data_IF_695989189799
#
_entry.id   IF_695989189799
#
_cell.length_a   1.000
_cell.length_b   1.000
_cell.length_c   1.000
_cell.angle_alpha   90.00
_cell.angle_beta   90.00
_cell.angle_gamma   90.00
#
_symmetry.space_group_name_H-M   'P 1'
#
loop_
_entity.id
_entity.type
_entity.pdbx_description
1 polymer ?
#
# COMPACT_ATOMS: atom_id res chain seq x y z
N UNK A 1 1.59 2.24 -2.59
CA UNK A 1 0.38 1.73 -3.10
C UNK A 1 -0.99 2.46 -2.21
N UNK A 2 -1.77 2.49 -2.62
CA UNK A 2 -3.11 3.08 -1.76
C UNK A 2 -3.78 1.93 -1.15
N UNK A 3 -3.78 1.10 -1.46
CA UNK A 3 -4.36 -0.08 -0.42
C UNK A 3 -3.64 -0.31 0.99
N UNK A 4 -1.95 -0.19 0.10
CA UNK A 4 -1.15 -0.31 2.15
C UNK A 4 -1.45 0.96 2.86
N UNK A 5 -1.69 2.26 2.17
CA UNK A 5 -2.18 3.48 3.47
C UNK A 5 -3.44 2.75 4.66
N UNK A 6 -4.09 2.40 3.80
CA UNK A 6 -5.31 1.84 4.35
C UNK A 6 -4.70 0.67 5.07
N UNK A 7 -4.30 -0.32 4.53
CA UNK A 7 -3.65 -1.57 5.00
C UNK A 7 -2.79 -1.25 6.75
N UNK A 8 -2.28 -0.30 6.20
CA UNK A 8 -0.98 0.30 7.67
C UNK A 8 -1.61 0.94 8.86
N UNK A 9 -2.98 1.68 8.24
CA UNK A 9 -3.66 2.38 9.76
C UNK A 9 -4.50 1.61 10.53
N UNK A 10 -5.26 0.33 9.71
CA UNK A 10 -6.16 -0.26 10.87
C UNK A 10 -4.96 -1.53 11.18
N UNK A 11 -3.74 -1.98 10.68
CA UNK A 11 -2.72 -2.89 11.53
C UNK A 11 -2.20 -2.38 12.51
N UNK A 12 -2.45 -1.21 12.57
CA UNK A 12 -1.68 -0.46 13.81
C UNK A 12 -2.88 -0.70 15.47
N UNK A 13 -3.85 -0.85 14.81
CA UNK A 13 -5.22 -0.36 15.83
C UNK A 13 -5.16 -1.36 17.28
N UNK A 14 -4.97 -3.04 16.49
CA UNK A 14 -4.84 -3.78 17.64
C UNK A 14 -3.39 -3.80 18.86
N UNK A 15 -2.37 -2.98 17.81
CA UNK A 15 -1.31 -2.64 18.79
C UNK A 15 -1.41 -1.89 19.96
N UNK A 16 -2.27 -0.26 19.54
CA UNK A 16 -2.36 0.07 20.69
C UNK A 16 -3.98 -0.06 21.60
N UNK A 17 -4.71 -1.29 21.44
CA UNK A 17 -5.31 -1.79 22.00
C UNK A 17 -4.42 -2.92 23.67
N UNK A 18 -3.32 -3.63 22.62
CA UNK A 18 -2.82 -4.51 23.48
C UNK A 18 -2.35 -3.71 24.89
N UNK A 19 -1.28 -2.51 23.71
CA UNK A 19 -0.83 -1.16 24.64
C UNK A 19 -1.42 -1.10 26.09
N UNK A 20 -2.23 -0.68 25.89
CA UNK A 20 -3.53 -0.21 27.09
C UNK A 20 -3.90 -1.28 27.93
N UNK A 21 -3.85 -2.67 27.39
CA UNK A 21 -4.56 -3.69 28.42
C UNK A 21 -3.15 -3.95 29.19
N UNK A 22 -1.94 -3.98 28.33
CA UNK A 22 -1.01 -4.12 29.16
C UNK A 22 -0.19 -3.48 30.43
N UNK A 23 -0.65 -2.11 30.07
CA UNK A 23 -0.44 -0.95 31.28
C UNK A 23 -1.77 -0.67 31.69
N UNK A 24 -3.06 -0.74 32.05
CA UNK A 24 -3.89 -0.92 32.47
C UNK A 24 -4.98 0.20 32.37
N UNK A 25 -4.25 1.03 30.86
CA UNK A 25 -4.71 2.49 30.36
C UNK A 25 -6.32 2.22 30.04
N UNK A 26 -6.89 1.03 29.95
CA UNK A 26 -8.26 0.76 29.20
C UNK A 26 -8.98 1.81 29.83
N UNK A 27 -9.58 2.42 28.95
CA UNK A 27 -10.50 4.20 29.71
C UNK A 27 -11.55 2.92 29.95
N UNK A 28 -11.83 3.61 31.29
CA UNK A 28 -13.32 3.57 31.74
C UNK A 28 -14.38 3.37 30.31
N UNK A 29 -15.24 2.53 30.56
CA UNK A 29 -17.03 3.05 29.88
C UNK A 29 -17.23 4.14 30.61
N UNK A 30 -17.24 4.97 29.16
CA UNK A 30 -17.93 6.06 29.92
C UNK A 30 -19.45 5.73 29.89
N UNK A 31 -20.32 6.23 31.02
CA UNK A 31 -21.57 5.81 31.20
C UNK A 31 -22.48 6.28 30.62
N UNK A 32 -22.04 7.29 29.44
CA UNK A 32 -22.73 8.57 29.02
C UNK A 32 -23.34 7.58 27.55
N UNK A 33 -23.28 6.73 27.26
CA UNK A 33 -23.53 6.40 25.44
C UNK A 33 -24.67 4.40 25.65
N UNK A 34 -26.16 5.33 25.60
CA UNK A 34 -26.77 4.02 25.77
C UNK A 34 -27.62 4.06 24.55
N UNK A 35 -26.52 3.47 23.68
CA UNK A 35 -27.52 2.44 22.44
C UNK A 35 -26.11 2.26 21.61
N UNK A 36 -24.51 1.82 22.07
CA UNK A 36 -23.96 1.07 21.00
C UNK A 36 -22.95 0.67 21.32
N UNK A 37 -21.84 -0.04 20.98
CA UNK A 37 -20.52 -0.83 21.30
C UNK A 37 -19.69 0.49 21.54
N UNK A 38 -19.48 0.24 22.70
CA UNK A 38 -18.15 1.09 23.37
C UNK A 38 -17.43 0.98 22.66
N UNK A 39 -17.07 2.31 21.92
CA UNK A 39 -16.28 2.85 21.22
C UNK A 39 -14.52 2.85 21.22
N UNK A 40 -13.59 1.68 21.34
CA UNK A 40 -12.78 1.78 22.03
C UNK A 40 -11.85 3.27 21.59
N UNK A 41 -11.06 4.20 22.43
CA UNK A 41 -10.34 5.34 22.09
C UNK A 41 -8.74 5.23 22.84
N UNK A 42 -8.00 4.85 22.13
CA UNK A 42 -6.52 5.12 22.69
C UNK A 42 -6.17 5.89 23.59
N UNK A 43 -5.19 5.18 24.52
CA UNK A 43 -4.10 6.16 25.56
C UNK A 43 -3.30 7.36 24.51
N UNK A 44 -3.24 8.57 25.30
CA UNK A 44 -1.92 9.04 25.02
C UNK A 44 -0.61 8.51 24.52
N UNK A 45 -0.74 7.82 26.10
CA UNK A 45 0.73 6.89 26.04
C UNK A 45 0.87 6.02 24.69
N UNK A 46 0.01 5.00 24.79
CA UNK A 46 -0.22 3.82 23.47
C UNK A 46 0.15 4.63 21.98
N UNK A 47 -0.90 5.92 22.22
CA UNK A 47 -0.27 6.49 20.59
C UNK A 47 1.02 6.90 20.55
N UNK A 48 1.44 7.53 21.42
CA UNK A 48 3.14 7.71 21.17
C UNK A 48 4.25 6.74 21.04
N UNK A 49 3.96 5.79 22.05
CA UNK A 49 4.69 4.66 22.02
C UNK A 49 4.51 4.22 20.20
N UNK A 50 3.22 3.64 20.04
CA UNK A 50 3.15 2.59 19.03
C UNK A 50 3.37 3.65 17.87
N UNK A 51 3.57 5.23 17.76
CA UNK A 51 3.72 5.56 16.82
C UNK A 51 5.30 5.61 16.39
N UNK A 52 6.05 5.92 17.48
CA UNK A 52 7.74 5.65 17.50
C UNK A 52 7.87 4.36 16.75
N UNK A 53 7.50 3.33 17.41
CA UNK A 53 7.50 2.17 17.41
C UNK A 53 7.70 2.04 15.88
N UNK A 54 6.09 2.17 15.34
CA UNK A 54 5.83 2.21 13.77
C UNK A 54 6.08 2.79 12.69
N UNK A 55 7.16 4.25 13.08
CA UNK A 55 8.00 4.97 12.46
C UNK A 55 9.17 3.86 12.22
N UNK A 56 9.85 3.58 13.06
CA UNK A 56 11.25 3.12 12.89
C UNK A 56 11.06 1.61 11.56
N UNK A 57 10.03 1.22 12.68
CA UNK A 57 9.47 -0.19 12.13
C UNK A 57 9.44 -0.32 10.01
N UNK A 58 8.04 0.93 10.02
CA UNK A 58 8.29 1.30 8.47
C UNK A 58 9.32 2.07 7.91
N UNK A 59 9.94 2.62 8.44
CA UNK A 59 11.35 3.41 8.08
C UNK A 59 12.49 2.28 7.84
N UNK A 60 12.50 1.20 8.45
CA UNK A 60 13.61 0.41 8.73
C UNK A 60 12.93 -0.46 6.88
N UNK A 61 11.94 -1.32 7.42
CA UNK A 61 11.18 -1.94 6.38
C UNK A 61 11.66 -1.35 4.76
N UNK A 62 11.09 0.15 4.45
CA UNK A 62 11.34 0.67 3.33
C UNK A 62 12.74 0.89 2.92
N UNK A 63 13.28 1.80 4.12
CA UNK A 63 14.53 2.50 3.40
C UNK A 63 15.79 1.02 3.10
N UNK A 64 15.77 0.00 3.83
CA UNK A 64 16.39 -1.32 3.54
C UNK A 64 16.16 -2.49 3.14
N UNK A 65 15.46 -3.02 3.32
CA UNK A 65 14.56 -3.76 2.23
C UNK A 65 14.14 -3.70 0.80
N UNK A 66 12.83 -2.72 1.31
CA UNK A 66 12.17 -2.34 -0.58
C UNK A 66 13.09 -1.33 -1.38
N UNK A 67 14.14 -0.65 -0.53
CA UNK A 67 15.31 -0.19 -1.57
C UNK A 67 16.26 -0.99 -1.98
N UNK A 68 16.65 -1.88 -1.53
CA UNK A 68 17.54 -3.06 -1.74
C UNK A 68 17.22 -3.47 -3.35
N UNK A 69 15.42 -4.07 -2.62
CA UNK A 69 15.13 -5.36 -3.93
C UNK A 69 14.60 -4.22 -5.15
N UNK A 70 14.20 -2.86 -5.09
CA UNK A 70 14.12 -2.17 -5.94
C UNK A 70 15.77 -1.87 -6.56
N UNK A 71 16.94 -1.55 -6.32
CA UNK A 71 17.32 -0.84 -6.21
C UNK A 71 18.03 -2.03 -7.11
N UNK A 72 18.49 -3.46 -6.52
CA UNK A 72 18.89 -5.04 -7.24
C UNK A 72 17.99 -5.47 -8.19
N UNK A 73 16.36 -5.32 -8.87
CA UNK A 73 15.99 -5.37 -9.87
C UNK A 73 16.47 -4.25 -10.89
N UNK A 74 16.63 -2.82 -10.32
CA UNK A 74 16.93 -1.93 -11.39
C UNK A 74 18.26 -1.79 -12.14
N UNK A 75 19.53 -2.53 -11.39
CA UNK A 75 20.61 -2.66 -11.33
C UNK A 75 21.18 -3.87 -12.18
N UNK A 76 20.23 -5.09 -11.86
CA UNK A 76 20.41 -6.08 -12.72
C UNK A 76 19.88 -5.69 -13.89
N UNK A 77 18.64 -5.48 -14.50
CA UNK A 77 17.94 -4.74 -15.40
C UNK A 77 19.04 -4.29 -16.33
N UNK A 78 19.25 -2.67 -15.70
CA UNK A 78 20.71 -1.83 -16.39
C UNK A 78 21.92 -2.82 -16.93
N UNK A 79 21.98 -3.65 -15.89
CA UNK A 79 23.25 -4.45 -16.28
C UNK A 79 23.29 -5.44 -17.82
N UNK A 80 22.55 -5.68 -18.00
CA UNK A 80 21.58 -6.82 -18.42
C UNK A 80 21.40 -6.46 -19.77
N UNK A 81 20.85 -5.32 -20.07
CA UNK A 81 19.79 -4.97 -20.94
C UNK A 81 20.16 -3.60 -21.35
N UNK A 82 21.64 -3.31 -20.92
CA UNK A 82 22.46 -1.44 -21.51
C UNK A 82 22.76 -1.79 -23.10
N UNK A 83 22.72 -2.97 -23.89
CA UNK A 83 22.95 -2.91 -24.98
C UNK A 83 21.89 -3.39 -26.18
N UNK A 84 20.51 -4.08 -25.54
CA UNK A 84 19.85 -4.76 -26.01
C UNK A 84 17.99 -3.61 -26.33
N UNK A 85 17.60 -3.93 -26.97
CA UNK A 85 15.95 -3.08 -27.68
C UNK A 85 15.12 -3.05 -26.40
N UNK A 86 14.87 -1.73 -25.86
CA UNK A 86 14.21 -1.48 -24.68
C UNK A 86 12.77 -2.16 -24.51
N UNK A 87 12.39 -2.95 -25.90
CA UNK A 87 11.07 -3.72 -25.80
C UNK A 87 11.19 -5.44 -25.22
N UNK A 88 12.84 -5.37 -24.65
CA UNK A 88 13.04 -6.74 -24.06
C UNK A 88 12.82 -6.28 -22.76
N UNK A 89 12.65 -5.52 -22.00
CA UNK A 89 12.55 -5.14 -20.55
C UNK A 89 11.18 -5.79 -19.55
N UNK A 90 10.22 -6.52 -20.66
CA UNK A 90 9.56 -7.34 -19.97
C UNK A 90 9.82 -8.23 -19.25
N UNK A 91 8.55 -9.02 -18.39
CA UNK A 91 8.85 -9.93 -17.05
C UNK A 91 8.99 -11.24 -17.51
N UNK A 92 8.88 -11.17 -18.97
CA UNK A 92 9.76 -12.80 -19.70
C UNK A 92 10.65 -12.70 -20.05
N UNK A 93 11.76 -10.77 -20.83
CA UNK A 93 12.82 -11.14 -21.54
C UNK A 93 13.84 -10.88 -19.91
N UNK A 94 13.60 -10.54 -18.92
CA UNK A 94 13.95 -9.87 -17.54
C UNK A 94 14.55 -11.94 -17.58
N UNK A 95 12.95 -12.80 -17.39
CA UNK A 95 13.50 -13.87 -16.77
C UNK A 95 14.35 -14.74 -17.77
N UNK A 96 13.96 -14.66 -19.12
CA UNK A 96 14.60 -15.33 -19.80
C UNK A 96 16.75 -15.40 -19.69
N UNK A 97 16.59 -13.53 -19.71
CA UNK A 97 18.11 -12.79 -20.04
C UNK A 97 19.08 -13.23 -17.92
N UNK A 98 18.06 -13.39 -17.31
CA UNK A 98 18.89 -14.41 -15.92
C UNK A 98 19.15 -15.53 -16.26
N UNK A 99 18.33 -16.12 -17.12
CA UNK A 99 17.95 -17.53 -17.13
C UNK A 99 19.57 -18.03 -18.32
N UNK A 100 19.68 -17.36 -19.08
CA UNK A 100 20.89 -16.92 -20.21
C UNK A 100 22.55 -16.26 -19.77
N UNK A 101 22.13 -15.21 -19.19
CA UNK A 101 23.34 -14.58 -19.37
C UNK A 101 23.64 -14.96 -17.71
N UNK A 102 23.19 -15.41 -16.85
CA UNK A 102 23.73 -15.44 -15.08
C UNK A 102 24.26 -17.18 -15.23
N UNK A 103 22.62 -17.98 -14.87
CA UNK A 103 22.32 -19.03 -15.02
C UNK A 103 21.03 -19.59 -15.31
N UNK A 104 20.71 -21.17 -15.60
CA UNK A 104 19.61 -21.45 -15.57
C UNK A 104 18.97 -20.90 -14.22
N UNK A 105 19.81 -21.56 -13.35
CA UNK A 105 18.98 -21.27 -11.67
C UNK A 105 18.80 -19.92 -11.61
N UNK A 106 18.94 -19.09 -12.00
CA UNK A 106 18.83 -17.87 -11.77
C UNK A 106 17.65 -17.30 -12.25
N UNK A 107 17.16 -17.74 -13.53
CA UNK A 107 15.72 -17.78 -13.89
C UNK A 107 14.39 -18.44 -13.27
N UNK A 108 14.90 -19.52 -12.57
CA UNK A 108 13.69 -20.38 -11.64
C UNK A 108 14.17 -19.59 -10.36
N UNK A 109 14.90 -19.03 -9.68
CA UNK A 109 14.68 -18.16 -8.71
C UNK A 109 13.96 -17.01 -9.28
N UNK A 110 14.44 -16.30 -9.95
CA UNK A 110 13.50 -15.04 -10.46
C UNK A 110 11.95 -15.46 -10.40
N UNK A 111 11.60 -16.71 -11.36
CA UNK A 111 9.92 -17.20 -11.38
C UNK A 111 8.99 -17.63 -10.18
N UNK A 112 9.92 -17.94 -8.97
CA UNK A 112 9.84 -18.42 -7.63
C UNK A 112 9.33 -17.87 -7.09
N UNK A 113 10.52 -16.64 -6.98
CA UNK A 113 10.32 -15.05 -6.11
C UNK A 113 8.96 -14.36 -6.46
N UNK A 114 8.86 -14.57 -7.61
CA UNK A 114 7.57 -13.63 -8.39
C UNK A 114 5.91 -13.99 -8.21
N UNK A 115 6.25 -15.61 -7.97
CA UNK A 115 5.19 -16.68 -7.88
C UNK A 115 5.07 -16.26 -6.07
N UNK A 116 6.26 -16.23 -5.40
CA UNK A 116 6.08 -16.05 -3.74
C UNK A 116 5.58 -14.58 -3.53
N UNK A 117 6.24 -13.29 -4.28
CA UNK A 117 5.14 -12.10 -4.37
C UNK A 117 3.96 -11.58 -4.34
N UNK A 118 3.47 -12.62 -5.24
CA UNK A 118 2.07 -12.64 -5.88
C UNK A 118 1.33 -13.63 -4.99
N UNK A 119 1.51 -14.45 -4.02
CA UNK A 119 1.10 -15.21 -2.75
C UNK A 119 0.33 -13.81 -2.02
N UNK A 120 2.02 -13.19 -1.65
CA UNK A 120 2.23 -11.97 -0.69
C UNK A 120 1.02 -10.80 -0.81
N UNK A 121 1.25 -10.49 -2.04
CA UNK A 121 0.15 -9.59 -2.54
C UNK A 121 -1.16 -9.68 -2.51
N UNK A 122 -1.49 -11.17 -2.89
CA UNK A 122 -2.97 -11.46 -2.66
C UNK A 122 -3.41 -11.76 -1.16
N UNK A 123 -2.28 -11.85 -0.12
CA UNK A 123 -2.88 -11.50 1.50
C UNK A 123 -3.28 -9.91 1.58
N UNK A 124 -2.24 -9.34 1.19
CA UNK A 124 -2.36 -7.80 1.75
C UNK A 124 -3.61 -7.18 1.07
N UNK A 125 -4.13 -7.60 -0.21
CA UNK A 125 -5.20 -7.31 -1.02
C UNK A 125 -6.58 -7.75 -0.40
N UNK A 126 -6.30 -9.02 -0.04
CA UNK A 126 -7.56 -8.94 1.11
C UNK A 126 -7.54 -8.69 2.23
N UNK A 127 -7.00 -8.04 2.57
CA UNK A 127 -6.68 -7.18 4.34
C UNK A 127 -7.16 -6.05 3.93
N UNK A 128 -6.38 -5.42 3.44
CA UNK A 128 -7.23 -4.30 2.56
C UNK A 128 -8.36 -3.87 2.04
N UNK A 129 -8.80 -4.85 1.39
CA UNK A 129 -9.97 -4.90 0.96
C UNK A 129 -10.93 -5.29 1.88
N UNK A 130 -10.55 -6.10 3.23
CA UNK A 130 -11.76 -6.10 4.21
C UNK A 130 -11.76 -4.89 5.22
N UNK A 131 -10.71 -3.70 5.21
CA UNK A 131 -10.65 -2.93 6.21
C UNK A 131 -11.75 -1.65 4.85
N UNK A 132 -11.26 -1.46 3.93
CA UNK A 132 -12.27 -0.83 2.65
C UNK A 132 -13.78 -1.26 3.16
N UNK A 133 -14.04 -2.26 2.66
CA UNK A 133 -15.54 -2.73 2.73
C UNK A 133 -16.31 -2.78 4.08
N UNK A 134 -15.35 -2.84 5.30
CA UNK A 134 -16.44 -2.83 6.18
C UNK A 134 -16.55 -1.22 6.92
N UNK A 135 -15.30 -0.41 6.65
CA UNK A 135 -15.14 0.81 6.69
C UNK A 135 -15.70 1.66 6.06
N UNK A 136 -16.00 1.91 4.61
CA UNK A 136 -16.44 2.33 3.70
C UNK A 136 -18.06 2.08 2.98
N UNK A 137 -17.91 0.46 2.82
CA UNK A 137 -19.15 0.36 2.40
C UNK A 137 -19.88 -0.57 3.39
N UNK A 138 -19.70 -0.56 4.73
CA UNK A 138 -20.23 -0.99 5.71
C UNK A 138 -20.61 -2.99 5.60
N UNK A 139 -20.18 -3.52 4.44
CA UNK A 139 -20.41 -4.83 3.98
C UNK A 139 -19.68 -5.62 4.33
N UNK A 140 -20.29 -6.55 5.38
CA UNK A 140 -19.50 -7.95 6.17
C UNK A 140 -19.55 -8.96 5.21
N UNK A 141 -18.57 -9.17 4.44
CA UNK A 141 -18.02 -10.20 3.67
C UNK A 141 -17.43 -11.02 4.49
N UNK A 142 -17.57 -12.46 4.23
CA UNK A 142 -16.62 -13.80 4.77
C UNK A 142 -15.05 -13.52 4.40
N UNK A 143 -14.41 -13.90 5.05
CA UNK A 143 -12.58 -13.65 4.24
C UNK A 143 -13.00 -14.27 2.78
N UNK A 144 -12.87 -15.57 2.91
CA UNK A 144 -12.55 -16.28 2.40
C UNK A 144 -13.68 -16.44 0.91
N UNK A 145 -15.20 -16.01 1.12
CA UNK A 145 -15.74 -15.66 -0.41
C UNK A 145 -14.68 -13.79 -0.81
N UNK A 146 -14.57 -13.23 0.41
CA UNK A 146 -13.90 -11.67 -0.73
C UNK A 146 -12.83 -12.61 -1.49
N UNK A 147 -11.93 -13.51 -0.65
CA UNK A 147 -10.79 -13.41 -1.44
C UNK A 147 -11.08 -14.13 -3.06
N UNK A 148 -12.07 -15.15 -2.72
CA UNK A 148 -12.58 -16.26 -4.14
C UNK A 148 -12.87 -14.59 -5.09
N UNK A 149 -13.84 -13.93 -4.69
CA UNK A 149 -15.07 -13.20 -5.65
C UNK A 149 -13.54 -12.08 -6.07
N UNK A 150 -12.52 -11.53 -5.41
CA UNK A 150 -11.72 -10.47 -5.97
C UNK A 150 -10.51 -11.56 -6.90
N UNK A 151 -9.69 -12.55 -6.15
CA UNK A 151 -9.17 -12.99 -7.32
C UNK A 151 -9.99 -13.54 -8.73
N UNK A 152 -11.39 -14.18 -8.56
CA UNK A 152 -12.18 -14.53 -10.13
C UNK A 152 -12.32 -13.00 -10.62
N UNK A 153 -12.56 -12.19 -10.12
CA UNK A 153 -12.14 -10.66 -11.01
C UNK A 153 -11.00 -10.79 -11.16
N UNK A 154 -10.11 -10.71 -10.79
CA UNK A 154 -9.03 -10.16 -10.95
C UNK A 154 -8.41 -11.32 -12.52
N UNK A 155 -8.25 -12.65 -12.26
CA UNK A 155 -7.60 -13.58 -12.71
C UNK A 155 -8.46 -13.75 -13.74
N UNK A 156 -9.88 -13.46 -13.99
CA UNK A 156 -10.65 -13.76 -15.41
C UNK A 156 -10.00 -13.34 -16.71
N UNK A 157 -9.97 -11.62 -16.30
CA UNK A 157 -9.58 -11.24 -17.42
C UNK A 157 -7.79 -11.11 -17.86
N UNK A 158 -7.16 -11.52 -17.05
CA UNK A 158 -5.82 -11.67 -17.17
C UNK A 158 -5.25 -13.46 -18.04
N UNK A 159 -6.85 -14.47 -18.07
CA UNK A 159 -6.62 -15.49 -18.30
C UNK A 159 -6.98 -15.44 -19.88
N UNK A 160 -8.29 -14.55 -20.02
CA UNK A 160 -8.77 -14.27 -21.65
C UNK A 160 -7.18 -13.64 -22.23
N UNK A 161 -6.96 -12.55 -21.55
CA UNK A 161 -5.66 -11.88 -22.40
C UNK A 161 -4.95 -12.61 -22.83
N UNK A 162 -4.07 -13.68 -21.89
CA UNK A 162 -3.22 -14.63 -22.00
C UNK A 162 -3.26 -15.47 -23.00
N UNK A 163 -4.79 -15.80 -23.18
CA UNK A 163 -4.93 -16.97 -24.41
C UNK A 163 -5.92 -16.61 -25.56
N UNK A 164 -5.81 -15.47 -26.04
CA UNK A 164 -6.37 -14.59 -26.64
C UNK A 164 -5.08 -13.84 -27.59
N UNK A 165 -4.13 -13.29 -27.00
CA UNK A 165 -2.98 -12.43 -27.21
C UNK A 165 -1.55 -12.64 -26.73
N UNK A 166 -1.55 -13.33 -25.54
CA UNK A 166 -0.29 -14.20 -25.13
C UNK A 166 0.41 -12.98 -24.30
N UNK A 167 1.72 -13.33 -24.44
CA UNK A 167 2.88 -12.60 -23.59
C UNK A 167 2.95 -10.65 -24.01
N UNK A 168 2.81 -10.41 -25.04
CA UNK A 168 2.51 -8.94 -25.43
C UNK A 168 1.42 -8.15 -24.15
N UNK A 169 0.26 -9.20 -24.76
CA UNK A 169 -1.15 -8.58 -24.14
C UNK A 169 -1.23 -8.53 -22.66
N UNK A 170 0.12 -9.44 -22.03
CA UNK A 170 -0.35 -9.64 -20.66
C UNK A 170 0.74 -8.35 -19.73
N UNK A 171 1.79 -8.34 -20.32
CA UNK A 171 2.94 -7.12 -20.04
C UNK A 171 1.75 -6.12 -19.93
N UNK A 172 0.98 -5.61 -21.20
CA UNK A 172 0.27 -4.67 -21.70
C UNK A 172 -0.79 -4.07 -20.57
N UNK A 173 -1.27 -5.19 -20.08
CA UNK A 173 -2.57 -5.05 -18.66
C UNK A 173 -1.86 -5.28 -17.74
N UNK A 174 -0.74 -5.92 -17.16
CA UNK A 174 0.10 -5.35 -16.23
C UNK A 174 0.19 -3.58 -15.95
N UNK A 175 1.67 -3.13 -17.33
CA UNK A 175 1.43 -1.80 -17.11
C UNK A 175 0.63 -0.72 -17.12
N UNK A 176 -0.71 -1.47 -17.65
CA UNK A 176 -2.08 -0.72 -17.60
C UNK A 176 -2.40 -0.44 -16.19
N UNK A 177 -2.54 -1.89 -15.34
CA UNK A 177 -2.79 -1.83 -13.92
C UNK A 177 -2.15 -0.98 -13.22
N UNK A 178 -0.70 -0.44 -13.37
CA UNK A 178 0.07 0.34 -12.90
C UNK A 178 -0.22 1.62 -13.21
N UNK A 179 -0.93 1.96 -14.15
CA UNK A 179 -1.20 3.10 -14.54
C UNK A 179 -3.38 3.38 -13.93
N UNK A 180 -3.37 2.65 -13.87
CA UNK A 180 -5.23 2.70 -13.03
C UNK A 180 -4.47 2.27 -11.45
N UNK A 181 -3.76 2.25 -10.46
CA UNK A 181 -3.22 2.37 -9.40
C UNK A 181 -2.47 3.61 -9.48
N UNK A 182 -2.01 4.19 -10.44
CA UNK A 182 -1.36 5.73 -10.47
C UNK A 182 -2.60 6.47 -9.92
N UNK A 183 -3.28 6.54 -11.04
CA UNK A 183 -4.58 8.09 -10.60
C UNK A 183 -5.57 7.37 -9.82
N UNK A 184 -5.36 6.40 -8.49
CA UNK A 184 -6.17 6.14 -7.60
C UNK A 184 -5.35 7.13 -6.46
N UNK A 185 -4.24 7.21 -6.83
CA UNK A 185 -3.13 7.36 -5.67
C UNK A 185 -3.80 9.16 -5.01
N UNK A 186 -3.79 9.95 -5.58
CA UNK A 186 -4.34 11.16 -5.65
C UNK A 186 -5.64 11.42 -4.73
N UNK A 187 -6.38 10.70 -5.22
CA UNK A 187 -7.41 10.54 -4.15
C UNK A 187 -7.68 10.00 -3.15
N UNK A 188 -6.99 8.73 -2.47
CA UNK A 188 -7.10 8.07 -1.83
C UNK A 188 -5.92 8.98 -0.88
N UNK A 189 -4.70 9.87 -0.86
CA UNK A 189 -4.01 10.40 -0.35
C UNK A 189 -4.61 12.00 -0.13
N UNK A 190 -4.98 12.52 -1.03
CA UNK A 190 -5.90 14.00 -0.49
C UNK A 190 -6.85 13.79 0.58
N UNK A 191 -7.12 13.24 0.69
CA UNK A 191 -8.15 13.49 2.52
C UNK A 191 -7.14 12.69 3.46
N UNK A 192 -6.19 11.77 3.33
CA UNK A 192 -5.33 11.48 3.96
C UNK A 192 -4.72 13.03 4.87
N UNK A 193 -4.26 13.56 3.63
CA UNK A 193 -3.41 14.63 4.24
C UNK A 193 -3.80 15.67 4.75
N UNK A 194 -5.19 15.80 4.48
CA UNK A 194 -6.46 17.00 5.05
C UNK A 194 -6.68 16.72 6.39
N UNK A 195 -7.12 15.25 6.89
CA UNK A 195 -7.44 14.67 8.00
C UNK A 195 -5.99 15.02 9.05
N UNK A 196 -4.99 14.68 8.76
CA UNK A 196 -3.45 14.33 9.49
C UNK A 196 -3.37 15.90 9.72
N UNK A 197 -3.66 16.87 8.66
CA UNK A 197 -3.37 18.36 9.14
C UNK A 197 -4.66 19.22 9.74
N UNK A 198 -5.33 18.71 10.02
CA UNK A 198 -6.71 19.30 10.98
C UNK A 198 -6.81 19.19 12.20
N UNK A 199 -6.22 19.71 13.38
CA UNK A 199 -6.35 19.79 14.43
C UNK A 199 -8.22 18.55 15.29
N UNK A 200 -9.46 19.04 14.18
CA UNK A 200 -10.49 18.85 14.41
C UNK A 200 -10.56 17.03 14.79
N UNK A 201 -9.70 16.04 13.29
CA UNK A 201 -9.44 14.99 13.40
C UNK A 201 -8.29 14.51 14.81
N UNK A 202 -7.28 15.38 14.42
CA UNK A 202 -6.19 15.18 15.30
C UNK A 202 -5.98 15.54 16.95
N UNK A 203 -7.08 15.44 17.44
CA UNK A 203 -7.37 15.76 18.92
C UNK A 203 -7.72 14.12 19.54
N UNK A 204 -6.93 14.78 20.52
CA UNK A 204 -7.32 13.46 22.01
C UNK A 204 -7.09 14.34 23.07
N UNK A 205 -8.39 13.55 23.65
CA UNK A 205 -8.42 13.88 25.53
C UNK A 205 -7.30 13.70 26.39
N UNK A 206 -6.16 13.97 27.03
CA UNK A 206 -5.64 13.52 28.13
C UNK A 206 -6.73 13.31 28.99
N UNK A 207 -5.97 12.14 30.42
CA UNK A 207 -6.61 12.28 31.36
C UNK A 207 -6.78 13.12 31.87
N UNK A 208 -6.08 14.27 32.42
CA UNK A 208 -5.98 15.31 32.91
C UNK A 208 -7.49 16.41 32.68
N UNK A 209 -8.13 16.16 31.14
CA UNK A 209 -9.15 16.87 30.57
C UNK A 209 -8.68 17.87 29.77
N UNK A 210 -6.95 18.03 28.87
CA UNK A 210 -6.62 18.51 28.57
C UNK A 210 -7.17 18.25 27.16
N UNK A 211 -7.29 18.47 26.06
CA UNK A 211 -7.19 18.50 24.55
C UNK A 211 -5.91 18.79 24.23
N UNK A 212 -5.25 18.07 24.02
CA UNK A 212 -3.99 17.76 22.97
C UNK A 212 -3.99 17.30 21.49
N UNK A 213 -3.77 18.59 20.71
CA UNK A 213 -3.29 18.21 19.49
C UNK A 213 -1.91 17.22 19.29
N UNK A 214 -2.42 16.36 18.16
CA UNK A 214 -1.45 15.53 17.60
C UNK A 214 -0.96 15.83 16.02
N UNK A 215 -1.48 17.21 15.63
CA UNK A 215 -1.33 17.50 14.36
C UNK A 215 0.28 17.45 14.13
N UNK A 216 0.49 16.72 12.63
CA UNK A 216 1.22 16.77 12.27
C UNK A 216 2.07 18.51 12.68
N UNK A 217 3.69 18.74 12.32
CA UNK A 217 4.39 19.61 12.65
C UNK A 217 3.97 20.25 11.10
N UNK A 218 4.09 21.58 11.02
CA UNK A 218 3.61 22.69 10.11
C UNK A 218 4.96 22.54 8.89
N UNK A 219 5.71 21.80 9.06
CA UNK A 219 6.59 21.06 8.60
C UNK A 219 6.58 19.80 7.45
N UNK A 220 6.40 19.51 8.38
CA UNK A 220 6.00 17.62 7.72
C UNK A 220 4.61 17.58 7.00
N UNK A 221 3.50 18.72 7.32
CA UNK A 221 2.41 19.39 6.42
C UNK A 221 2.58 19.39 5.15
N UNK A 222 3.67 20.71 4.93
CA UNK A 222 4.83 20.95 3.76
C UNK A 222 5.12 20.43 3.09
N UNK A 223 5.74 18.72 3.51
CA UNK A 223 6.67 18.32 2.89
C UNK A 223 5.49 17.44 2.04
N UNK A 224 4.22 17.01 2.81
CA UNK A 224 3.38 15.86 2.30
C UNK A 224 2.82 16.69 1.32
N UNK A 225 2.03 17.86 1.69
CA UNK A 225 1.30 18.67 0.09
C UNK A 225 1.97 18.67 -0.93
N UNK A 226 3.83 18.61 -0.73
CA UNK A 226 4.74 18.74 -1.70
C UNK A 226 4.91 17.83 -2.45
N UNK A 227 4.86 16.24 -1.67
CA UNK A 227 5.05 15.10 -2.54
C UNK A 227 4.26 14.49 -3.46
N UNK A 228 2.46 14.92 -2.45
CA UNK A 228 1.57 14.80 -3.33
C UNK A 228 1.30 15.88 -4.39
N UNK A 229 1.72 17.14 -4.26
CA UNK A 229 1.76 17.92 -5.64
C UNK A 229 2.58 17.47 -7.00
N UNK A 230 3.91 16.79 -6.66
CA UNK A 230 4.68 16.22 -7.55
C UNK A 230 3.77 14.50 -7.73
N UNK A 231 3.47 14.32 -6.93
CA UNK A 231 2.53 12.38 -7.46
C UNK A 231 1.50 13.34 -8.58
N UNK A 232 0.60 14.21 -8.13
CA UNK A 232 -0.67 14.77 -8.69
C UNK A 232 -0.14 15.33 -10.29
N UNK A 233 1.12 16.42 -10.64
CA UNK A 233 1.68 16.24 -11.46
C UNK A 233 2.45 15.17 -12.90
N UNK A 234 2.86 14.26 -11.67
CA UNK A 234 3.46 12.94 -12.53
C UNK A 234 2.50 12.02 -12.99
N UNK A 235 0.96 11.94 -12.35
CA UNK A 235 0.23 11.39 -12.72
C UNK A 235 -0.90 11.97 -13.55
N UNK A 236 -0.76 13.08 -13.55
CA UNK A 236 -1.27 13.95 -15.10
C UNK A 236 -0.34 13.87 -16.28
N UNK A 237 0.69 14.39 -15.89
CA UNK A 237 1.79 13.82 -17.14
C UNK A 237 1.51 12.39 -17.92
N UNK A 238 1.52 11.64 -17.28
CA UNK A 238 1.57 9.96 -17.14
C UNK A 238 0.60 9.80 -17.91
N UNK A 239 -0.89 10.12 -17.69
CA UNK A 239 -2.00 10.19 -18.30
C UNK A 239 -2.19 11.08 -19.73
N UNK A 240 -1.77 12.23 -19.85
CA UNK A 240 -1.42 12.99 -21.24
C UNK A 240 -0.57 12.51 -22.14
N UNK A 241 0.40 12.01 -21.32
CA UNK A 241 1.36 10.92 -22.22
C UNK A 241 0.92 9.17 -23.20
N UNK A 242 -0.10 9.16 -22.57
CA UNK A 242 -0.61 8.05 -22.45
C UNK A 242 -1.87 8.22 -24.01
N UNK A 243 -2.58 9.56 -23.49
CA UNK A 243 -3.56 9.67 -24.43
C UNK A 243 -2.82 10.10 -25.58
N UNK A 244 -1.97 10.66 -25.64
CA UNK A 244 -1.27 11.67 -27.01
C UNK A 244 -0.19 9.84 -27.75
N UNK A 245 -0.70 8.87 -27.03
CA UNK A 245 0.38 7.71 -27.47
C UNK A 245 1.87 7.50 -27.59
N UNK A 246 2.23 8.08 -26.72
CA UNK A 246 3.95 8.53 -26.52
C UNK A 246 3.91 7.89 -25.42
N UNK A 247 4.83 6.61 -26.16
CA UNK A 247 5.28 5.21 -25.32
C UNK A 247 6.66 5.28 -24.44
#
# INVERSE_FOLDING_TARGET
MPHSLYLGSGIVQPRLKEYDTQHDNIPAASEDDDSGPVKYRPSLAAVRSCMKYSIVELSTSLFIFALFVNSAILIVAGASLYNTDAASADLFGIHKLLAHQLAPVAGTIFALALLLSGISAGIVCTIAGQMICEGQLSWAVKPWVRRLMTRSISITPSIIIAGAVGQDGLSAALDGSQVALSVILPFVSAPLIYFTCRNRYMTMSSSNGDLISMRNHWFTAAIAIFIWLVIVVMNVALLVLLGLGVD
#
